data_IF_757248100015
#
_entry.id   IF_757248100015
#
_cell.length_a   1.000
_cell.length_b   1.000
_cell.length_c   1.000
_cell.angle_alpha   90.00
_cell.angle_beta   90.00
_cell.angle_gamma   90.00
#
_symmetry.space_group_name_H-M   'P 1'
#
loop_
_entity.id
_entity.type
_entity.pdbx_description
1 polymer ?
#
# COMPACT_ATOMS: atom_id res chain seq x y z
N UNK A 1 37.31 59.47 39.10
CA UNK A 1 36.88 58.91 38.23
C UNK A 1 36.57 56.75 38.39
N UNK A 2 36.21 56.56 39.45
CA UNK A 2 35.23 55.56 39.63
C UNK A 2 35.19 54.04 38.74
N UNK A 3 35.62 53.07 39.47
CA UNK A 3 34.78 51.79 39.42
C UNK A 3 35.79 50.95 38.23
N UNK A 4 36.90 50.40 38.14
CA UNK A 4 36.67 49.21 37.52
C UNK A 4 35.71 48.00 38.55
N UNK A 5 35.25 47.53 37.46
CA UNK A 5 34.58 45.76 37.76
C UNK A 5 33.22 46.07 37.21
N UNK A 6 33.65 44.90 36.08
CA UNK A 6 33.13 43.64 35.85
C UNK A 6 33.26 42.25 35.84
N UNK A 7 33.10 41.56 35.83
CA UNK A 7 33.92 39.93 35.23
C UNK A 7 32.51 39.32 35.42
N UNK A 8 32.84 38.28 34.94
CA UNK A 8 32.01 37.12 34.48
C UNK A 8 31.14 37.39 33.41
N UNK A 9 30.41 35.80 32.52
CA UNK A 9 29.74 35.78 31.72
C UNK A 9 29.40 35.70 30.25
N UNK A 10 30.92 35.66 30.00
CA UNK A 10 31.12 35.23 28.05
C UNK A 10 31.87 34.43 27.85
N UNK A 11 31.31 32.72 28.12
CA UNK A 11 31.82 31.56 27.40
C UNK A 11 31.31 30.44 28.06
N UNK A 12 30.58 29.14 27.44
CA UNK A 12 31.13 28.42 25.75
C UNK A 12 29.36 28.40 25.64
N UNK A 13 29.04 29.65 24.28
CA UNK A 13 27.48 28.98 23.70
C UNK A 13 27.76 28.22 22.62
N UNK A 14 28.76 27.29 22.60
CA UNK A 14 29.25 26.61 21.17
C UNK A 14 29.74 25.07 21.26
N UNK A 15 28.81 24.44 22.17
CA UNK A 15 28.08 22.97 22.47
C UNK A 15 27.12 22.71 20.86
N UNK A 16 26.40 23.94 21.06
CA UNK A 16 24.85 23.42 19.78
C UNK A 16 25.72 24.07 18.13
N UNK A 17 26.63 22.95 18.02
CA UNK A 17 27.70 22.70 16.14
C UNK A 17 27.64 21.60 16.42
N UNK A 18 27.59 20.54 17.26
CA UNK A 18 27.85 19.28 16.76
C UNK A 18 26.77 18.12 16.68
N UNK A 19 25.48 18.64 17.24
CA UNK A 19 24.20 17.48 16.40
C UNK A 19 23.23 17.65 15.35
N UNK A 20 23.60 18.82 15.36
CA UNK A 20 23.31 19.10 13.29
C UNK A 20 23.68 18.19 12.62
N UNK A 21 25.03 18.09 12.48
CA UNK A 21 25.67 17.13 11.80
C UNK A 21 25.42 15.77 11.19
N UNK A 22 24.51 14.97 12.27
CA UNK A 22 23.94 14.23 11.81
C UNK A 22 23.33 14.06 11.01
N UNK A 23 22.41 15.15 10.68
CA UNK A 23 20.98 15.57 9.97
C UNK A 23 21.32 16.15 8.44
N UNK A 24 23.00 16.34 8.41
CA UNK A 24 23.21 17.19 6.87
C UNK A 24 23.14 16.20 5.88
N UNK A 25 24.00 16.92 4.94
CA UNK A 25 24.06 16.19 3.80
C UNK A 25 24.44 14.45 4.13
N UNK A 26 24.14 13.76 2.93
CA UNK A 26 24.30 12.28 2.36
C UNK A 26 23.76 11.58 3.62
N UNK A 27 22.83 12.28 4.58
CA UNK A 27 21.85 11.33 6.11
C UNK A 27 20.35 11.02 5.57
N UNK A 28 20.05 11.27 4.02
CA UNK A 28 19.05 10.40 3.19
C UNK A 28 19.56 10.21 2.25
N UNK A 29 19.75 8.62 2.30
CA UNK A 29 19.84 8.47 0.98
C UNK A 29 18.60 8.40 -0.05
N UNK A 30 18.91 8.28 -1.50
CA UNK A 30 18.06 7.92 -2.55
C UNK A 30 18.32 7.01 -3.54
N UNK A 31 17.78 5.92 -3.62
CA UNK A 31 17.74 4.63 -4.83
C UNK A 31 16.78 4.64 -5.32
N UNK A 32 17.02 4.55 -6.60
CA UNK A 32 15.73 4.55 -7.56
C UNK A 32 14.42 5.21 -7.94
N UNK A 33 14.98 6.48 -6.99
CA UNK A 33 13.86 7.64 -7.05
C UNK A 33 13.09 7.42 -6.15
N UNK A 34 13.53 6.66 -5.10
CA UNK A 34 13.11 6.35 -3.51
C UNK A 34 13.86 7.21 -2.75
N UNK A 35 13.37 7.58 -1.30
CA UNK A 35 14.09 7.59 0.31
C UNK A 35 14.34 6.29 0.61
N UNK A 36 15.57 5.74 0.70
CA UNK A 36 15.97 4.19 0.79
C UNK A 36 16.60 4.53 1.95
N UNK A 37 16.35 3.98 3.08
CA UNK A 37 17.51 3.91 4.00
C UNK A 37 18.20 2.34 4.14
N UNK A 38 18.90 1.62 4.57
CA UNK A 38 19.55 0.19 4.21
C UNK A 38 20.64 0.04 5.48
N UNK A 39 20.27 -0.38 6.19
CA UNK A 39 21.58 -1.25 7.33
C UNK A 39 21.59 -2.68 7.16
N UNK A 40 22.86 -3.22 7.46
CA UNK A 40 23.07 -4.87 7.62
C UNK A 40 23.80 -5.23 9.02
N UNK A 41 23.13 -5.74 9.53
CA UNK A 41 23.47 -6.19 11.01
C UNK A 41 23.95 -7.21 11.07
N UNK A 42 25.30 -7.53 11.56
CA UNK A 42 26.41 -8.92 11.47
C UNK A 42 26.23 -9.86 13.08
N UNK A 43 25.50 -11.05 13.03
CA UNK A 43 25.58 -11.98 14.09
C UNK A 43 26.16 -13.56 13.65
N UNK A 44 27.66 -13.36 13.42
CA UNK A 44 27.63 -14.79 13.16
C UNK A 44 27.70 -15.69 13.68
N UNK A 45 27.16 -15.40 15.24
CA UNK A 45 26.68 -16.98 15.64
C UNK A 45 25.25 -17.52 15.22
N UNK A 46 24.43 -16.88 14.46
CA UNK A 46 22.95 -17.21 14.11
C UNK A 46 23.05 -17.42 13.00
N UNK A 47 22.06 -18.58 12.66
CA UNK A 47 21.81 -18.96 11.35
C UNK A 47 20.47 -17.89 10.72
N UNK A 48 20.34 -18.44 9.34
CA UNK A 48 19.34 -17.77 8.66
C UNK A 48 18.10 -17.76 9.18
N UNK A 49 17.82 -19.13 9.83
CA UNK A 49 16.39 -19.10 10.64
C UNK A 49 16.28 -18.61 11.89
N UNK A 50 17.47 -18.80 12.47
CA UNK A 50 17.50 -17.85 13.82
C UNK A 50 17.32 -16.77 13.53
N UNK A 51 18.01 -15.93 12.73
CA UNK A 51 17.98 -14.33 12.52
C UNK A 51 16.64 -14.12 12.01
N UNK A 52 15.97 -14.99 11.46
CA UNK A 52 14.37 -14.81 10.49
C UNK A 52 13.30 -14.44 11.90
N UNK A 53 13.21 -15.83 12.63
CA UNK A 53 12.47 -15.98 13.34
C UNK A 53 12.71 -15.21 14.48
N UNK A 54 13.87 -14.58 15.00
CA UNK A 54 14.14 -13.06 15.76
C UNK A 54 13.32 -11.41 15.32
N UNK A 55 13.38 -11.73 14.18
CA UNK A 55 12.54 -10.64 13.37
C UNK A 55 11.36 -10.16 13.28
N UNK A 56 11.09 -12.29 12.76
CA UNK A 56 9.38 -12.74 12.54
C UNK A 56 8.79 -12.08 14.24
N UNK A 57 9.31 -12.10 15.09
CA UNK A 57 9.11 -12.36 16.19
C UNK A 57 8.47 -10.71 16.59
N UNK A 58 9.77 -10.17 16.34
CA UNK A 58 9.79 -8.72 16.67
C UNK A 58 8.66 -7.90 15.55
N UNK A 59 8.46 -8.27 14.42
CA UNK A 59 7.63 -7.71 13.11
C UNK A 59 6.29 -8.22 13.92
N UNK A 60 5.76 -8.81 14.01
CA UNK A 60 4.58 -9.50 14.65
C UNK A 60 3.98 -8.20 15.96
N UNK A 61 4.85 -7.66 16.59
CA UNK A 61 4.38 -7.05 17.81
C UNK A 61 4.46 -5.84 17.27
N UNK A 62 5.74 -5.41 16.50
CA UNK A 62 5.82 -3.87 16.10
C UNK A 62 4.91 -3.41 14.86
N UNK A 63 4.44 -4.45 14.04
CA UNK A 63 3.14 -4.02 13.00
C UNK A 63 2.30 -4.70 13.10
N UNK A 64 1.50 -4.46 14.38
CA UNK A 64 0.38 -5.31 15.04
C UNK A 64 -0.81 -3.98 13.90
N UNK A 65 -1.88 -4.39 13.26
CA UNK A 65 -2.63 -3.42 12.69
C UNK A 65 -3.35 -3.07 14.25
N UNK A 66 -4.08 -1.87 15.03
CA UNK A 66 -4.54 -1.10 15.39
C UNK A 66 -5.74 -0.09 14.67
N UNK A 67 -6.70 -0.02 16.04
CA UNK A 67 -7.67 1.33 15.47
C UNK A 67 -7.28 2.36 15.01
N UNK A 68 -6.07 2.88 15.90
CA UNK A 68 -4.86 3.41 15.39
C UNK A 68 -4.43 3.62 14.22
N UNK A 69 -3.33 2.59 14.32
CA UNK A 69 -2.54 2.28 12.56
C UNK A 69 -3.37 1.15 11.96
N UNK A 70 -4.17 1.37 11.40
CA UNK A 70 -4.85 0.27 10.69
C UNK A 70 -4.16 -0.07 9.57
N UNK A 71 -3.39 0.30 9.11
CA UNK A 71 -2.18 -0.26 7.26
C UNK A 71 -1.54 -1.09 8.40
N UNK A 72 -0.79 -1.00 9.53
CA UNK A 72 0.22 -2.08 9.83
C UNK A 72 0.25 -3.45 9.87
N UNK A 73 1.38 -3.89 9.06
CA UNK A 73 0.95 -5.78 8.69
C UNK A 73 2.04 -5.95 8.47
N UNK A 74 2.21 -7.49 8.41
CA UNK A 74 3.33 -8.38 7.35
C UNK A 74 2.36 -8.39 6.28
N UNK A 75 3.73 -8.10 4.87
CA UNK A 75 3.35 -8.55 3.75
C UNK A 75 4.26 -9.82 3.05
N UNK A 76 5.23 -9.78 3.54
CA UNK A 76 5.60 -11.41 2.76
C UNK A 76 6.17 -12.14 4.01
N UNK A 77 6.27 -13.51 4.18
CA UNK A 77 6.92 -14.36 5.31
C UNK A 77 7.62 -15.18 4.84
N UNK A 78 9.02 -15.75 4.40
CA UNK A 78 9.19 -16.57 3.74
C UNK A 78 10.67 -16.93 4.83
N UNK A 79 10.67 -18.10 5.13
CA UNK A 79 11.47 -18.91 6.44
C UNK A 79 12.54 -19.23 5.54
N UNK A 80 12.14 -20.01 4.36
CA UNK A 80 13.03 -20.64 2.93
C UNK A 80 14.08 -19.83 2.88
N UNK A 81 13.89 -18.30 2.06
CA UNK A 81 14.39 -17.46 1.44
C UNK A 81 15.16 -16.45 2.46
N UNK A 82 14.74 -16.51 3.82
CA UNK A 82 15.21 -15.85 5.09
C UNK A 82 14.44 -14.09 4.85
N UNK A 83 13.30 -13.88 3.57
CA UNK A 83 12.69 -12.76 3.61
C UNK A 83 11.25 -12.08 4.16
N UNK A 84 11.59 -11.05 4.73
CA UNK A 84 10.35 -10.39 5.70
C UNK A 84 10.32 -9.16 5.27
N UNK A 85 8.54 -8.78 5.16
CA UNK A 85 8.11 -7.68 5.08
C UNK A 85 7.32 -7.15 5.36
N UNK A 86 7.17 -5.85 5.42
CA UNK A 86 5.89 -5.31 6.37
C UNK A 86 5.71 -4.15 5.68
N UNK A 87 4.39 -3.51 6.02
CA UNK A 87 4.36 -2.17 6.27
C UNK A 87 4.23 -1.44 7.58
N UNK A 88 4.17 -0.19 7.71
CA UNK A 88 4.12 0.51 8.96
C UNK A 88 3.36 1.68 8.59
N UNK A 89 2.66 1.87 9.67
CA UNK A 89 2.04 3.55 9.99
C UNK A 89 2.26 4.02 11.39
N UNK A 90 2.52 4.95 11.73
CA UNK A 90 2.78 5.24 13.21
C UNK A 90 2.83 7.20 13.00
N UNK A 91 2.90 7.49 14.30
CA UNK A 91 2.65 8.97 14.88
C UNK A 91 4.15 9.49 15.05
N UNK A 92 4.64 9.88 14.06
CA UNK A 92 5.88 11.15 14.15
C UNK A 92 5.91 12.47 15.26
N UNK A 93 6.55 12.33 15.96
CA UNK A 93 5.85 14.05 16.47
C UNK A 93 7.18 14.48 16.54
N UNK A 94 7.13 16.03 16.06
CA UNK A 94 7.96 17.15 15.87
C UNK A 94 7.84 18.18 17.33
N UNK A 95 6.83 18.17 18.27
CA UNK A 95 6.73 18.62 19.19
C UNK A 95 5.81 17.83 19.97
N UNK A 96 5.73 18.29 21.51
CA UNK A 96 4.77 18.07 22.20
C UNK A 96 4.47 19.08 23.07
N UNK A 97 3.35 19.44 24.25
CA UNK A 97 3.34 20.66 24.89
C UNK A 97 1.98 20.32 25.91
N UNK A 98 1.63 20.96 26.48
CA UNK A 98 0.72 21.04 27.54
C UNK A 98 -0.72 21.69 26.60
N UNK A 99 -0.34 22.39 25.21
CA UNK A 99 -1.53 23.40 24.74
C UNK A 99 -1.64 22.89 23.29
N UNK A 100 -0.74 22.37 22.56
CA UNK A 100 -0.19 21.74 21.00
C UNK A 100 0.95 20.48 21.23
N UNK A 101 0.46 19.45 20.33
CA UNK A 101 0.82 18.63 19.34
C UNK A 101 0.89 18.68 18.31
N UNK A 102 2.58 18.93 17.92
CA UNK A 102 2.76 18.99 16.12
C UNK A 102 3.43 17.69 15.64
N UNK A 103 2.46 16.65 14.96
CA UNK A 103 2.88 15.57 14.55
C UNK A 103 2.38 15.07 12.97
N UNK A 104 3.50 14.31 12.49
CA UNK A 104 2.57 13.64 11.50
C UNK A 104 2.59 12.54 11.53
N UNK A 105 1.51 11.70 10.48
CA UNK A 105 1.03 10.39 10.41
C UNK A 105 2.21 9.65 9.70
N UNK A 106 2.95 9.01 9.57
CA UNK A 106 4.10 8.01 9.09
C UNK A 106 3.69 7.05 8.25
N UNK A 107 3.91 6.86 7.12
CA UNK A 107 3.90 5.37 5.93
C UNK A 107 5.33 5.03 5.82
N UNK A 108 5.12 3.61 5.61
CA UNK A 108 6.65 3.48 5.43
C UNK A 108 6.52 1.17 4.90
N UNK A 109 7.20 1.03 4.06
CA UNK A 109 7.99 -0.39 3.80
C UNK A 109 9.49 -0.52 4.84
N UNK A 110 8.88 -1.94 5.62
CA UNK A 110 10.23 -2.61 6.32
C UNK A 110 10.37 -3.82 5.11
N UNK A 111 11.69 -3.87 4.50
CA UNK A 111 12.07 -4.98 4.07
C UNK A 111 13.44 -5.55 4.96
N UNK A 112 13.18 -7.07 5.27
CA UNK A 112 14.08 -7.73 6.03
C UNK A 112 14.82 -8.80 4.94
N UNK A 113 15.77 -9.29 4.43
CA UNK A 113 16.63 -10.24 4.25
C UNK A 113 17.96 -10.63 5.14
N UNK A 114 17.36 -12.16 5.50
CA UNK A 114 18.18 -12.68 6.40
C UNK A 114 19.38 -13.89 5.33
N UNK A 115 20.18 -13.88 5.84
CA UNK A 115 21.43 -14.62 5.62
C UNK A 115 22.12 -15.63 6.63
N UNK A 116 22.80 -16.41 6.38
CA UNK A 116 23.65 -16.98 7.44
C UNK A 116 24.65 -15.80 8.08
N UNK A 117 24.38 -15.92 9.74
CA UNK A 117 25.50 -14.74 10.01
C UNK A 117 24.90 -13.07 10.06
N UNK A 118 24.31 -12.94 9.02
CA UNK A 118 24.21 -11.40 8.85
C UNK A 118 22.45 -11.11 8.51
N UNK A 119 22.14 -10.06 8.71
CA UNK A 119 20.72 -9.81 8.78
C UNK A 119 20.62 -7.85 7.56
N UNK A 120 19.81 -8.11 5.95
CA UNK A 120 20.31 -6.73 5.71
C UNK A 120 18.82 -6.04 6.08
N UNK A 121 18.46 -4.58 6.38
CA UNK A 121 17.34 -4.01 6.49
C UNK A 121 17.10 -2.93 5.66
N UNK A 122 16.28 -2.63 4.86
CA UNK A 122 15.28 -1.57 4.38
C UNK A 122 14.32 -0.72 5.05
N UNK A 123 14.60 0.40 4.79
CA UNK A 123 13.18 1.23 5.24
C UNK A 123 13.24 2.22 3.98
N UNK A 124 11.99 1.57 3.32
CA UNK A 124 11.59 2.89 2.04
C UNK A 124 10.11 3.26 1.92
N UNK A 125 9.97 3.59 0.42
CA UNK A 125 9.12 4.06 0.81
C UNK A 125 7.95 4.97 1.56
N UNK A 126 8.95 6.16 1.70
CA UNK A 126 8.34 6.50 2.90
C UNK A 126 7.34 8.01 2.84
N UNK A 127 5.89 8.08 3.44
CA UNK A 127 5.05 8.85 2.50
C UNK A 127 4.40 9.59 4.44
N UNK A 128 4.08 10.68 4.60
CA UNK A 128 3.35 11.78 5.68
C UNK A 128 2.15 12.18 4.85
N UNK A 129 1.30 12.01 6.22
CA UNK A 129 -0.15 12.58 6.15
C UNK A 129 -0.09 13.89 7.63
N UNK A 130 -0.13 14.95 7.35
CA UNK A 130 0.72 15.87 8.20
C UNK A 130 -1.33 16.98 8.72
N UNK A 131 -0.67 17.17 9.41
CA UNK A 131 -2.40 18.46 9.99
C UNK A 131 -3.29 17.63 9.53
N UNK A 132 -3.68 16.50 9.69
CA UNK A 132 -4.83 15.90 9.67
C UNK A 132 -6.27 16.23 9.69
N UNK A 133 -6.52 16.56 11.10
CA UNK A 133 -7.62 17.45 11.67
C UNK A 133 -8.33 18.81 10.45
N UNK A 134 -7.64 19.36 9.53
CA UNK A 134 -7.22 20.28 8.67
C UNK A 134 -7.80 20.22 7.33
N UNK A 135 -8.98 20.02 6.81
CA UNK A 135 -9.26 20.53 5.61
C UNK A 135 -8.60 18.79 5.02
N UNK A 136 -8.77 17.88 5.51
CA UNK A 136 -8.23 16.16 5.15
C UNK A 136 -6.82 15.92 5.28
N UNK A 137 -6.21 17.19 5.90
CA UNK A 137 -4.32 16.74 6.00
C UNK A 137 -3.62 17.02 4.46
N UNK A 138 -2.49 17.76 4.67
CA UNK A 138 -1.56 17.39 3.54
C UNK A 138 -0.75 16.15 3.60
N UNK A 139 -1.13 16.18 1.87
CA UNK A 139 0.31 13.94 1.97
C UNK A 139 1.42 14.74 1.50
N UNK A 140 2.79 14.29 1.44
CA UNK A 140 3.81 14.55 1.09
C UNK A 140 4.83 12.85 0.90
N UNK A 141 5.20 12.67 -0.23
CA UNK A 141 6.18 11.82 -0.46
C UNK A 141 8.27 12.23 0.40
N UNK A 142 8.52 11.55 0.95
CA UNK A 142 10.15 11.77 0.90
C UNK A 142 11.06 12.39 0.56
N UNK A 143 10.72 12.04 -1.06
CA UNK A 143 11.41 12.57 -1.95
C UNK A 143 11.25 13.99 -2.24
N UNK A 144 10.33 14.45 -1.75
CA UNK A 144 10.10 15.55 -2.26
C UNK A 144 10.37 16.98 -0.81
N UNK A 145 10.56 16.18 0.28
CA UNK A 145 10.59 17.11 1.45
C UNK A 145 11.98 16.79 2.63
N UNK A 146 12.09 15.41 2.58
CA UNK A 146 13.47 15.36 3.40
C UNK A 146 15.05 15.04 2.73
N UNK A 147 14.93 14.92 1.30
CA UNK A 147 16.13 15.07 0.53
C UNK A 147 17.45 15.87 0.77
N UNK A 148 18.07 15.87 0.66
CA UNK A 148 19.34 16.65 0.11
C UNK A 148 19.05 18.13 -0.22
N UNK A 149 18.04 18.10 -1.39
CA UNK A 149 17.70 18.77 -2.24
C UNK A 149 16.38 20.25 -1.36
N UNK A 150 15.31 19.72 -0.59
CA UNK A 150 14.59 20.25 -0.19
C UNK A 150 14.77 20.21 1.63
N UNK A 151 14.79 19.13 2.17
CA UNK A 151 15.40 19.05 3.25
C UNK A 151 16.62 19.87 4.27
N UNK A 152 16.76 20.66 3.24
CA UNK A 152 18.19 21.27 3.82
C UNK A 152 18.45 22.80 3.10
N UNK A 153 19.21 23.52 4.23
CA UNK A 153 19.35 25.10 3.21
C UNK A 153 20.47 24.89 1.34
N UNK A 154 20.27 25.99 0.91
CA UNK A 154 20.57 25.96 -0.23
C UNK A 154 22.52 25.55 -0.13
N UNK A 155 22.87 25.92 0.89
CA UNK A 155 24.60 25.59 0.95
C UNK A 155 24.67 24.36 2.23
N UNK A 156 23.60 23.54 1.93
CA UNK A 156 23.85 21.96 3.00
C UNK A 156 24.31 22.11 4.15
N UNK A 157 24.01 23.47 4.82
CA UNK A 157 24.96 23.33 6.20
C UNK A 157 23.92 23.21 7.59
N UNK A 158 22.22 23.55 7.23
CA UNK A 158 21.34 23.49 8.24
C UNK A 158 20.48 22.83 7.35
N UNK A 159 19.45 22.02 8.30
CA UNK A 159 17.83 22.13 8.03
C UNK A 159 17.57 23.00 7.39
N UNK A 160 16.35 22.73 6.41
CA UNK A 160 14.95 23.63 5.95
C UNK A 160 14.11 23.90 6.75
N UNK A 161 13.87 25.60 6.89
CA UNK A 161 13.22 26.04 7.64
C UNK A 161 12.02 25.66 8.32
N UNK A 162 11.47 24.86 7.09
CA UNK A 162 9.97 24.85 6.98
C UNK A 162 9.53 23.01 7.31
N UNK A 163 9.99 21.93 6.28
CA UNK A 163 10.54 20.51 5.98
C UNK A 163 11.53 19.98 6.89
N UNK A 164 12.62 20.77 7.56
CA UNK A 164 13.70 19.93 8.26
C UNK A 164 13.13 19.15 9.47
N UNK A 165 11.79 19.63 10.08
CA UNK A 165 11.20 19.00 11.04
C UNK A 165 10.93 17.35 10.70
N UNK A 166 10.91 17.65 9.61
CA UNK A 166 10.72 16.00 9.02
C UNK A 166 11.70 15.00 8.85
N UNK A 167 12.88 15.66 8.34
CA UNK A 167 13.64 15.36 8.28
C UNK A 167 14.74 14.71 9.10
N UNK A 168 14.89 15.61 10.10
CA UNK A 168 15.10 15.09 11.45
C UNK A 168 14.73 14.05 11.93
N UNK A 169 13.34 14.32 12.19
CA UNK A 169 12.53 12.81 12.90
C UNK A 169 12.50 11.85 11.90
N UNK A 170 12.40 11.81 10.71
CA UNK A 170 12.41 10.52 10.10
C UNK A 170 13.83 9.85 10.54
N UNK A 171 15.24 10.46 10.27
CA UNK A 171 16.43 10.14 10.77
C UNK A 171 16.15 9.51 11.99
N UNK A 172 15.85 10.45 12.75
CA UNK A 172 15.53 9.52 14.50
C UNK A 172 14.87 8.13 14.70
N UNK A 173 13.70 8.48 14.06
CA UNK A 173 12.62 7.36 13.87
C UNK A 173 13.15 5.88 13.33
N UNK A 174 14.40 6.28 12.36
CA UNK A 174 14.91 5.23 11.46
C UNK A 174 16.08 4.67 12.41
N UNK A 175 16.55 5.61 13.19
CA UNK A 175 17.55 5.59 14.05
C UNK A 175 16.67 4.17 15.11
N UNK A 176 16.26 4.51 15.82
CA UNK A 176 15.25 3.96 16.68
C UNK A 176 14.83 2.75 15.98
N UNK A 177 14.10 2.70 14.85
CA UNK A 177 13.73 1.22 14.54
C UNK A 177 14.91 0.53 14.24
N UNK A 178 16.15 1.19 13.73
CA UNK A 178 17.25 -0.10 13.85
C UNK A 178 17.48 -0.62 14.73
N UNK A 179 17.67 -0.11 16.07
CA UNK A 179 18.27 0.13 17.15
C UNK A 179 17.05 -1.19 17.96
N UNK A 180 15.97 -1.14 17.69
CA UNK A 180 14.89 -2.07 18.07
C UNK A 180 15.12 -2.95 17.70
N UNK A 181 15.41 -3.25 16.32
CA UNK A 181 16.22 -4.54 15.53
C UNK A 181 17.38 -5.04 15.98
N UNK A 182 18.39 -4.47 16.40
CA UNK A 182 19.87 -4.73 16.88
C UNK A 182 19.39 -5.42 17.84
N UNK A 183 18.60 -4.49 19.07
CA UNK A 183 18.00 -5.80 20.11
C UNK A 183 17.54 -6.93 20.24
N UNK A 184 16.41 -7.07 19.65
CA UNK A 184 15.65 -8.22 18.80
C UNK A 184 16.75 -8.91 18.51
N UNK A 185 17.60 -8.95 17.14
CA UNK A 185 18.89 -9.80 17.03
C UNK A 185 19.54 -10.39 18.61
N UNK A 186 19.90 -9.23 18.74
CA UNK A 186 20.53 -9.46 20.38
C UNK A 186 20.08 -10.25 21.48
N UNK A 187 18.69 -9.95 21.91
CA UNK A 187 17.99 -10.82 22.80
C UNK A 187 18.00 -12.67 22.35
N UNK A 188 18.07 -12.77 21.13
CA UNK A 188 17.69 -13.94 20.82
C UNK A 188 19.13 -14.91 20.38
N UNK A 189 20.46 -13.77 20.23
CA UNK A 189 21.88 -14.29 20.74
C UNK A 189 22.15 -14.75 22.05
N UNK A 190 21.41 -14.53 22.65
CA UNK A 190 21.58 -14.94 24.33
C UNK A 190 20.76 -16.29 24.39
N UNK A 191 19.74 -16.39 24.05
CA UNK A 191 18.93 -18.06 23.77
C UNK A 191 19.16 -18.91 23.15
N UNK A 192 20.09 -18.75 22.40
CA UNK A 192 21.02 -19.44 21.06
C UNK A 192 22.16 -20.10 21.94
N UNK A 193 22.84 -18.84 22.98
CA UNK A 193 24.04 -19.57 23.45
C UNK A 193 24.04 -20.81 24.06
N UNK A 194 25.17 -21.61 23.51
CA UNK A 194 25.21 -23.23 23.83
C UNK A 194 25.79 -23.41 25.55
N UNK A 195 24.52 -23.86 26.44
CA UNK A 195 25.03 -24.40 27.78
C UNK A 195 26.46 -25.22 27.82
N UNK A 196 27.47 -24.79 28.36
CA UNK A 196 28.16 -25.49 28.14
C UNK A 196 28.41 -26.58 29.54
N UNK A 197 27.99 -28.00 28.56
CA UNK A 197 28.18 -29.28 29.08
C UNK A 197 29.48 -29.57 29.57
N UNK A 198 29.18 -29.72 30.92
CA UNK A 198 30.99 -30.83 31.31
C UNK A 198 30.31 -32.12 30.99
N UNK A 199 31.53 -32.91 30.31
CA UNK A 199 31.45 -33.94 29.52
C UNK A 199 31.48 -35.02 30.41
N UNK A 200 30.64 -36.40 29.89
CA UNK A 200 31.11 -37.48 31.17
C UNK A 200 30.53 -38.92 29.81
N UNK A 201 31.47 -39.44 28.81
CA UNK A 201 31.27 -41.11 28.64
C UNK A 201 30.20 -41.73 28.38
N UNK A 202 30.47 -41.86 27.06
CA UNK A 202 29.40 -43.35 27.22
C UNK A 202 30.01 -44.77 27.20
N UNK A 203 29.27 -45.95 27.10
CA UNK A 203 29.32 -47.03 26.17
C UNK A 203 28.52 -47.39 25.39
N UNK A 204 28.83 -48.00 24.53
CA UNK A 204 28.24 -48.99 23.03
C UNK A 204 27.35 -50.13 23.92
N UNK A 205 26.98 -51.43 22.96
CA UNK A 205 26.82 -51.75 21.66
C UNK A 205 25.65 -52.98 21.81
N UNK A 206 24.91 -53.25 20.51
CA UNK A 206 25.02 -52.66 19.12
C UNK A 206 23.86 -53.35 18.08
N UNK A 207 23.50 -53.50 17.02
CA UNK A 207 22.64 -54.31 16.53
C UNK A 207 22.25 -53.70 15.50
N UNK A 208 21.37 -53.72 14.00
CA UNK A 208 22.30 -54.51 12.71
C UNK A 208 21.09 -55.00 12.24
N UNK A 209 20.67 -54.47 10.56
CA UNK A 209 19.96 -54.70 9.61
C UNK A 209 18.65 -55.11 9.83
N UNK A 210 17.54 -55.47 9.27
CA UNK A 210 17.37 -55.18 7.02
C UNK A 210 16.43 -54.56 6.73
N UNK A 211 16.14 -54.91 5.70
CA UNK A 211 15.48 -54.03 4.45
C UNK A 211 13.79 -54.18 4.40
N UNK A 212 13.32 -53.45 3.85
CA UNK A 212 11.88 -53.32 3.25
C UNK A 212 10.31 -53.72 3.91
N UNK A 213 9.32 -52.98 3.41
CA UNK A 213 7.91 -52.60 3.17
C UNK A 213 7.04 -53.39 4.44
N UNK A 214 6.01 -52.15 4.98
CA UNK A 214 4.72 -52.32 5.09
C UNK A 214 3.82 -53.67 5.77
N UNK A 215 3.05 -53.06 6.95
CA UNK A 215 1.95 -53.03 7.00
C UNK A 215 1.55 -51.86 7.90
N UNK A 216 -0.07 -51.01 7.91
CA UNK A 216 -0.95 -50.96 7.87
C UNK A 216 -1.96 -50.99 8.98
N UNK A 217 -2.63 -49.84 9.74
CA UNK A 217 -3.96 -49.26 9.24
C UNK A 217 -3.46 -48.23 10.42
N UNK A 218 -4.98 -46.70 10.05
CA UNK A 218 -5.98 -47.24 9.45
C UNK A 218 -6.58 -45.77 8.58
N UNK A 219 -7.62 -45.50 7.79
CA UNK A 219 -7.65 -44.33 7.24
C UNK A 219 -9.37 -44.55 6.61
N UNK A 220 -10.14 -44.09 7.03
CA UNK A 220 -11.76 -44.35 6.31
C UNK A 220 -11.78 -43.43 5.30
N UNK A 221 -12.32 -43.84 4.09
CA UNK A 221 -11.93 -43.25 3.01
C UNK A 221 -13.86 -43.52 2.28
N UNK A 222 -14.31 -42.05 1.62
CA UNK A 222 -15.88 -42.14 1.58
C UNK A 222 -15.72 -40.90 0.15
N UNK A 223 -15.88 -41.35 -1.11
CA UNK A 223 -16.20 -40.66 -2.10
C UNK A 223 -16.93 -41.55 -3.06
N UNK A 224 -17.80 -40.88 -4.02
CA UNK A 224 -18.60 -39.87 -4.05
C UNK A 224 -20.27 -40.00 -3.98
N UNK A 225 -20.62 -38.87 -3.14
CA UNK A 225 -22.19 -37.84 -2.72
C UNK A 225 -22.67 -37.47 -4.18
N UNK A 226 -23.50 -37.71 -5.31
CA UNK A 226 -23.54 -36.80 -6.37
C UNK A 226 -24.22 -35.39 -5.77
N UNK A 227 -24.17 -34.63 -5.96
CA UNK A 227 -24.70 -32.95 -5.52
C UNK A 227 -26.38 -33.04 -6.45
N UNK A 228 -27.09 -33.14 -5.90
CA UNK A 228 -28.19 -33.22 -6.88
C UNK A 228 -28.58 -31.34 -7.23
N UNK A 229 -28.77 -31.50 -8.25
CA UNK A 229 -28.98 -30.19 -8.89
C UNK A 229 -30.24 -29.57 -8.53
N UNK A 230 -30.72 -29.16 -7.37
CA UNK A 230 -31.82 -28.48 -6.78
C UNK A 230 -31.82 -27.04 -7.85
N UNK A 231 -32.83 -27.18 -8.75
CA UNK A 231 -33.28 -26.00 -9.82
C UNK A 231 -34.35 -25.26 -8.52
N UNK A 232 -33.66 -24.10 -8.45
CA UNK A 232 -34.12 -23.04 -7.67
C UNK A 232 -34.90 -22.20 -8.44
N UNK A 233 -36.52 -22.67 -8.75
CA UNK A 233 -37.42 -22.14 -9.14
C UNK A 233 -37.40 -20.67 -9.43
N UNK A 234 -37.39 -19.82 -10.68
CA UNK A 234 -37.42 -18.43 -11.03
C UNK A 234 -38.98 -18.00 -10.04
N UNK A 235 -39.37 -17.66 -8.72
CA UNK A 235 -40.39 -16.43 -8.54
C UNK A 235 -40.10 -15.62 -9.69
N UNK A 236 -40.90 -15.47 -10.52
CA UNK A 236 -41.03 -14.31 -11.69
C UNK A 236 -42.05 -13.20 -10.63
N UNK A 237 -41.46 -12.43 -10.02
CA UNK A 237 -42.12 -11.54 -9.47
C UNK A 237 -42.80 -10.53 -10.45
N UNK A 238 -43.78 -9.84 -11.12
CA UNK A 238 -43.94 -8.77 -12.30
C UNK A 238 -43.07 -7.63 -11.88
N UNK A 239 -43.15 -7.46 -13.12
CA UNK A 239 -42.22 -5.97 -13.34
C UNK A 239 -42.88 -5.10 -13.09
N UNK A 240 -41.63 -4.68 -11.58
CA UNK A 240 -42.25 -2.99 -11.00
C UNK A 240 -41.55 -1.92 -11.64
N UNK A 241 -42.30 -1.28 -11.68
CA UNK A 241 -42.48 0.18 -12.48
C UNK A 241 -41.05 0.80 -11.75
N UNK A 242 -40.22 0.93 -12.58
CA UNK A 242 -39.05 2.02 -12.12
C UNK A 242 -39.20 3.22 -11.34
N UNK A 243 -39.05 3.44 -10.30
CA UNK A 243 -38.75 4.63 -9.27
C UNK A 243 -37.67 4.83 -9.92
N UNK A 244 -37.72 6.20 -10.24
CA UNK A 244 -36.57 6.64 -10.91
C UNK A 244 -35.45 6.88 -9.54
N UNK A 245 -34.53 6.29 -9.70
CA UNK A 245 -33.33 6.70 -8.86
C UNK A 245 -32.56 7.43 -8.57
N UNK A 246 -32.77 8.78 -8.11
CA UNK A 246 -32.40 10.08 -7.48
C UNK A 246 -31.05 9.95 -7.98
N UNK A 247 -30.73 11.39 -8.81
CA UNK A 247 -29.27 11.52 -9.89
C UNK A 247 -29.19 10.54 -10.93
N UNK A 248 -30.14 9.30 -11.04
CA UNK A 248 -30.05 8.35 -12.77
C UNK A 248 -31.05 9.02 -13.76
N UNK A 249 -31.45 10.14 -13.34
CA UNK A 249 -32.37 10.24 -14.58
C UNK A 249 -32.14 9.99 -15.77
N UNK A 250 -33.29 9.54 -16.40
CA UNK A 250 -33.07 8.77 -18.01
C UNK A 250 -32.50 7.41 -17.74
N UNK A 251 -31.64 6.86 -16.30
CA UNK A 251 -31.52 5.41 -16.77
C UNK A 251 -32.42 4.43 -15.74
N UNK A 252 -32.38 3.22 -16.41
CA UNK A 252 -33.35 2.23 -16.05
C UNK A 252 -31.97 1.53 -14.95
N UNK A 253 -32.69 0.97 -13.83
CA UNK A 253 -31.41 -0.29 -13.66
C UNK A 253 -31.84 -1.46 -13.95
N UNK A 254 -30.54 -2.02 -14.01
CA UNK A 254 -30.67 -3.92 -14.16
C UNK A 254 -29.88 -4.53 -13.51
N UNK A 255 -29.87 -6.14 -13.48
CA UNK A 255 -29.32 -6.73 -12.72
C UNK A 255 -27.86 -7.34 -13.37
N UNK A 256 -26.62 -7.51 -13.30
CA UNK A 256 -25.45 -7.48 -13.79
C UNK A 256 -25.54 -8.47 -14.91
N UNK A 257 -26.09 -9.63 -14.43
CA UNK A 257 -26.18 -10.75 -15.83
C UNK A 257 -27.09 -9.91 -16.68
N UNK A 258 -27.57 -8.98 -16.95
CA UNK A 258 -28.73 -8.41 -18.06
C UNK A 258 -27.54 -7.38 -19.00
N UNK A 259 -26.50 -6.91 -18.88
CA UNK A 259 -25.08 -6.46 -19.83
C UNK A 259 -25.11 -6.72 -20.74
N UNK A 260 -25.46 -6.13 -22.18
CA UNK A 260 -26.01 -6.41 -23.04
C UNK A 260 -24.49 -7.13 -23.74
N UNK A 261 -24.26 -7.78 -24.82
CA UNK A 261 -23.05 -8.08 -25.31
C UNK A 261 -22.01 -8.85 -25.13
N UNK A 262 -21.09 -8.79 -25.52
CA UNK A 262 -19.81 -9.68 -25.03
C UNK A 262 -18.60 -8.66 -24.20
N UNK A 263 -18.72 -9.19 -22.76
CA UNK A 263 -17.91 -8.58 -22.13
C UNK A 263 -16.45 -8.03 -22.45
N UNK A 264 -15.46 -9.25 -23.17
CA UNK A 264 -14.54 -8.57 -23.65
C UNK A 264 -14.62 -7.60 -24.80
N UNK A 265 -15.30 -7.72 -25.66
CA UNK A 265 -15.74 -6.34 -26.40
C UNK A 265 -15.85 -5.15 -25.73
N UNK A 266 -16.50 -5.13 -25.01
CA UNK A 266 -17.91 -3.76 -24.07
C UNK A 266 -16.17 -3.54 -23.36
N UNK A 267 -15.27 -4.27 -23.16
CA UNK A 267 -14.27 -4.00 -22.51
C UNK A 267 -12.94 -2.93 -23.11
N UNK A 268 -12.73 -3.50 -24.28
CA UNK A 268 -11.86 -3.42 -25.28
C UNK A 268 -11.90 -1.96 -26.16
N UNK A 269 -13.50 -1.59 -26.20
CA UNK A 269 -13.81 -0.43 -25.73
C UNK A 269 -13.48 0.39 -24.94
N UNK A 270 -13.14 1.44 -25.39
CA UNK A 270 -12.91 2.40 -24.30
C UNK A 270 -13.64 3.08 -23.36
N UNK A 271 -13.31 2.74 -22.00
CA UNK A 271 -14.51 3.21 -21.24
C UNK A 271 -13.63 4.95 -20.19
N UNK A 272 -15.18 5.24 -19.07
CA UNK A 272 -14.50 5.88 -17.99
C UNK A 272 -14.18 5.39 -16.86
N UNK A 273 -13.68 5.15 -16.28
CA UNK A 273 -13.26 5.32 -14.97
C UNK A 273 -13.33 6.39 -13.83
N UNK A 274 -14.38 6.36 -13.36
CA UNK A 274 -14.42 7.65 -12.53
C UNK A 274 -14.48 7.53 -10.63
N UNK A 275 -13.74 7.69 -10.15
CA UNK A 275 -13.40 7.52 -8.76
C UNK A 275 -13.95 8.93 -7.98
N UNK A 276 -14.29 8.88 -6.97
CA UNK A 276 -14.78 10.08 -5.88
C UNK A 276 -16.12 10.19 -5.77
N UNK A 277 -16.32 11.44 -5.37
CA UNK A 277 -17.95 11.71 -4.56
C UNK A 277 -17.90 13.93 -5.30
N UNK A 278 -18.98 14.05 -4.61
CA UNK A 278 -19.61 15.24 -4.87
C UNK A 278 -18.39 16.16 -4.17
N UNK A 279 -17.58 15.51 -3.16
CA UNK A 279 -16.39 16.58 -2.53
C UNK A 279 -15.00 16.53 -3.38
N UNK A 280 -14.87 15.72 -4.03
CA UNK A 280 -13.42 15.13 -5.22
C UNK A 280 -13.76 14.04 -5.66
N UNK A 281 -14.15 14.02 -7.24
CA UNK A 281 -13.74 13.00 -8.07
C UNK A 281 -12.90 13.55 -9.06
N UNK A 282 -12.30 12.59 -9.58
CA UNK A 282 -11.96 12.83 -11.45
C UNK A 282 -11.83 11.41 -12.45
N UNK A 283 -12.51 12.06 -13.64
CA UNK A 283 -12.71 10.65 -14.56
C UNK A 283 -10.94 10.41 -15.16
N UNK A 284 -10.54 9.25 -16.04
CA UNK A 284 -10.01 8.88 -16.88
C UNK A 284 -10.04 7.74 -17.64
N UNK A 285 -9.86 7.50 -18.50
CA UNK A 285 -10.12 6.65 -19.76
C UNK A 285 -9.27 5.74 -19.22
N UNK A 286 -10.13 4.73 -19.06
CA UNK A 286 -9.82 3.21 -18.83
C UNK A 286 -9.75 1.97 -20.45
N UNK A 287 -8.88 1.44 -20.16
CA UNK A 287 -8.97 0.56 -21.56
C UNK A 287 -8.34 -0.99 -21.17
N UNK A 288 -8.11 -1.07 -20.25
CA UNK A 288 -7.67 -2.56 -19.13
C UNK A 288 -8.53 -2.90 -18.39
N UNK A 289 -9.48 -3.64 -18.29
CA UNK A 289 -10.54 -4.40 -17.20
C UNK A 289 -11.35 -5.87 -17.28
N UNK A 290 -12.28 -5.77 -17.06
CA UNK A 290 -13.07 -7.37 -17.36
C UNK A 290 -14.48 -6.99 -16.27
N UNK A 291 -15.12 -7.78 -16.86
CA UNK A 291 -16.14 -8.82 -15.57
C UNK A 291 -16.58 -10.38 -15.76
N UNK A 292 -16.63 -10.61 -14.51
CA UNK A 292 -16.97 -11.82 -14.09
C UNK A 292 -17.39 -12.02 -12.43
N UNK A 293 -17.28 -12.88 -11.92
CA UNK A 293 -17.43 -13.24 -10.98
C UNK A 293 -16.61 -13.77 -10.40
N UNK A 294 -16.01 -13.51 -8.46
CA UNK A 294 -15.07 -14.02 -8.17
C UNK A 294 -15.50 -13.66 -6.70
N UNK A 295 -15.38 -14.72 -5.42
CA UNK A 295 -15.72 -14.61 -4.03
C UNK A 295 -17.55 -15.14 -4.46
N UNK A 296 -18.15 -15.57 -5.30
CA UNK A 296 -19.80 -15.96 -5.60
C UNK A 296 -20.47 -14.61 -5.91
N UNK A 297 -19.47 -13.19 -6.29
CA UNK A 297 -20.22 -12.06 -6.71
C UNK A 297 -19.65 -11.41 -7.95
N UNK A 298 -20.96 -10.89 -8.41
CA UNK A 298 -20.46 -10.50 -9.69
C UNK A 298 -19.85 -8.94 -9.98
N UNK A 299 -18.98 -9.10 -10.36
CA UNK A 299 -16.97 -8.12 -10.23
C UNK A 299 -17.19 -7.77 -11.51
N UNK A 300 -16.57 -6.37 -11.74
CA UNK A 300 -15.86 -5.28 -12.50
C UNK A 300 -14.60 -5.48 -12.00
N UNK A 301 -13.14 -5.54 -13.25
CA UNK A 301 -12.03 -5.42 -13.24
C UNK A 301 -11.78 -3.95 -13.66
N UNK A 302 -11.21 -3.35 -12.90
CA UNK A 302 -10.24 -2.30 -13.78
C UNK A 302 -8.96 -1.31 -13.14
N UNK A 303 -7.94 -1.68 -14.31
CA UNK A 303 -6.38 -1.05 -13.43
C UNK A 303 -6.44 0.36 -14.10
N UNK A 304 -5.40 1.08 -12.54
CA UNK A 304 -5.21 2.12 -12.43
C UNK A 304 -3.62 1.85 -12.53
N UNK A 305 -2.82 2.80 -13.00
CA UNK A 305 -1.73 2.87 -12.90
C UNK A 305 -1.29 3.89 -11.11
N UNK A 306 -0.43 3.73 -10.41
CA UNK A 306 -0.47 4.47 -9.39
C UNK A 306 0.04 6.12 -10.08
N UNK A 307 0.48 6.52 -11.44
CA UNK A 307 0.72 7.89 -11.72
C UNK A 307 -0.04 8.59 -11.75
N UNK A 308 -1.54 8.17 -12.08
CA UNK A 308 -2.89 8.61 -12.45
C UNK A 308 -3.18 9.50 -11.02
N UNK A 309 -4.23 10.45 -11.37
CA UNK A 309 -4.70 11.16 -10.56
C UNK A 309 -5.67 10.36 -9.99
N UNK A 310 -6.63 9.98 -10.59
CA UNK A 310 -7.54 8.99 -10.35
C UNK A 310 -7.10 8.11 -9.01
N UNK A 311 -5.94 7.30 -8.77
CA UNK A 311 -5.72 6.24 -8.38
C UNK A 311 -5.26 6.91 -6.63
N UNK A 312 -5.00 8.15 -6.14
CA UNK A 312 -5.34 8.80 -5.13
C UNK A 312 -6.36 8.83 -4.49
N UNK A 313 -7.67 8.95 -5.52
CA UNK A 313 -9.44 9.36 -5.21
C UNK A 313 -9.52 7.59 -4.97
N UNK A 314 -9.32 6.71 -5.99
CA UNK A 314 -9.48 5.33 -6.19
C UNK A 314 -9.53 4.72 -4.61
N UNK A 315 -8.33 5.28 -4.12
CA UNK A 315 -7.77 4.48 -2.99
C UNK A 315 -8.26 4.83 -1.51
N UNK A 316 -8.89 6.29 -1.66
CA UNK A 316 -9.69 6.79 -0.35
C UNK A 316 -11.26 6.11 -0.61
N UNK A 317 -11.57 6.35 -1.66
CA UNK A 317 -13.21 6.02 -1.78
C UNK A 317 -13.61 4.19 -1.63
N UNK A 318 -14.93 3.84 -1.21
CA UNK A 318 -14.58 2.68 -1.13
C UNK A 318 -15.69 2.06 -2.92
N UNK A 319 -16.45 3.07 -3.11
CA UNK A 319 -17.08 2.81 -4.63
C UNK A 319 -16.30 3.73 -5.68
N UNK A 320 -17.06 3.44 -6.67
CA UNK A 320 -16.28 4.36 -7.86
C UNK A 320 -17.72 3.45 -9.13
N UNK A 321 -17.46 4.14 -10.49
CA UNK A 321 -18.44 3.81 -11.67
C UNK A 321 -17.06 3.50 -12.65
N UNK A 322 -17.98 2.37 -14.02
CA UNK A 322 -17.04 2.15 -15.05
C UNK A 322 -18.03 2.61 -15.82
N UNK A 323 -18.26 3.29 -16.86
CA UNK A 323 -18.71 3.91 -17.43
C UNK A 323 -18.61 4.09 -19.41
N UNK A 324 -19.83 3.74 -19.80
CA UNK A 324 -19.58 3.45 -21.26
C UNK A 324 -20.27 3.93 -22.07
N UNK A 325 -19.76 4.45 -23.00
CA UNK A 325 -20.25 6.12 -24.27
C UNK A 325 -20.17 5.31 -26.04
N UNK A 326 -21.18 5.88 -26.44
CA UNK A 326 -21.00 5.78 -27.94
C UNK A 326 -20.20 6.56 -28.41
N UNK A 327 -19.95 6.23 -29.85
CA UNK A 327 -18.89 7.03 -30.54
C UNK A 327 -18.81 8.11 -30.35
N UNK A 328 -19.81 9.37 -30.39
CA UNK A 328 -20.19 10.42 -30.15
C UNK A 328 -19.43 10.89 -29.44
N UNK A 329 -19.04 10.00 -28.44
CA UNK A 329 -18.38 10.91 -27.29
C UNK A 329 -16.89 10.75 -27.08
N UNK A 330 -16.27 9.62 -28.21
CA UNK A 330 -14.78 9.52 -28.40
C UNK A 330 -13.97 10.43 -27.85
N UNK A 331 -13.89 11.46 -28.44
CA UNK A 331 -13.19 12.73 -28.18
C UNK A 331 -13.17 13.64 -26.87
N UNK A 332 -14.52 13.21 -26.09
CA UNK A 332 -14.54 13.15 -24.51
C UNK A 332 -13.74 12.54 -23.73
N UNK A 333 -13.55 11.16 -24.19
CA UNK A 333 -12.92 10.15 -23.78
C UNK A 333 -11.17 9.94 -23.68
N UNK A 334 -11.11 10.91 -25.10
CA UNK A 334 -9.54 10.64 -25.21
C UNK A 334 -9.11 12.44 -24.30
N UNK A 335 -10.25 13.09 -24.28
CA UNK A 335 -9.81 14.17 -23.05
C UNK A 335 -9.32 13.91 -21.74
N UNK A 336 -10.44 12.99 -21.25
CA UNK A 336 -10.11 12.35 -19.87
C UNK A 336 -9.08 11.11 -19.76
N UNK A 337 -8.66 10.82 -21.19
CA UNK A 337 -7.29 10.01 -21.07
C UNK A 337 -6.30 10.64 -20.94
N UNK A 338 -5.96 11.60 -22.02
CA UNK A 338 -4.85 12.64 -22.07
C UNK A 338 -4.39 13.56 -21.25
N UNK A 339 -5.45 14.44 -20.58
CA UNK A 339 -5.59 15.10 -19.44
C UNK A 339 -4.80 14.71 -18.08
N UNK A 340 -4.83 15.76 -17.35
CA UNK A 340 -4.72 15.24 -15.56
C UNK A 340 -5.34 16.33 -14.55
N UNK A 341 -5.94 15.64 -13.92
CA UNK A 341 -6.78 16.56 -13.05
C UNK A 341 -5.79 17.22 -11.90
N UNK A 342 -4.50 16.72 -12.16
CA UNK A 342 -3.87 17.84 -10.38
C UNK A 342 -3.70 19.54 -11.30
N UNK A 343 -3.89 19.46 -12.91
CA UNK A 343 -3.36 20.47 -13.22
C UNK A 343 -4.58 21.45 -14.11
N UNK A 344 -6.06 21.22 -13.73
CA UNK A 344 -6.66 22.17 -14.23
C UNK A 344 -8.34 20.98 -14.08
N UNK A 345 -9.50 21.72 -14.04
CA UNK A 345 -10.92 20.51 -14.13
C UNK A 345 -11.43 20.28 -15.36
N UNK A 346 -10.13 19.09 -15.51
CA UNK A 346 -10.86 17.84 -16.23
C UNK A 346 -12.20 17.68 -16.76
N UNK A 347 -13.50 17.87 -15.73
CA UNK A 347 -14.82 17.53 -15.91
C UNK A 347 -15.24 19.25 -17.11
N UNK A 348 -14.94 19.94 -16.99
CA UNK A 348 -15.54 21.37 -17.68
C UNK A 348 -14.60 21.05 -18.99
N UNK A 349 -13.65 20.11 -18.94
CA UNK A 349 -12.72 20.23 -20.36
C UNK A 349 -13.26 18.83 -21.10
N UNK A 350 -13.42 18.22 -20.31
CA UNK A 350 -13.90 17.07 -21.06
C UNK A 350 -15.90 16.97 -21.65
N UNK A 351 -16.27 18.51 -21.74
CA UNK A 351 -18.27 19.06 -21.18
C UNK A 351 -18.69 17.46 -21.29
N UNK A 352 -18.60 16.67 -20.42
CA UNK A 352 -19.29 15.33 -19.85
C UNK A 352 -20.15 16.12 -18.95
N UNK A 353 -21.56 15.56 -18.18
CA UNK A 353 -22.32 15.78 -17.11
C UNK A 353 -22.33 15.57 -16.17
N UNK A 354 -21.69 15.66 -15.05
CA UNK A 354 -21.65 14.94 -13.99
C UNK A 354 -23.08 14.64 -13.18
N UNK A 355 -22.98 13.65 -13.28
CA UNK A 355 -24.43 12.92 -11.91
C UNK A 355 -23.64 11.97 -10.97
N UNK A 356 -24.47 12.48 -10.29
CA UNK A 356 -24.46 11.13 -8.42
C UNK A 356 -25.19 10.13 -8.48
N UNK A 357 -24.32 9.03 -8.58
CA UNK A 357 -25.05 7.72 -8.73
C UNK A 357 -25.69 7.38 -6.75
N UNK A 358 -26.68 6.00 -6.57
CA UNK A 358 -27.06 6.27 -5.46
C UNK A 358 -26.03 6.11 -4.12
N UNK A 359 -25.19 5.76 -4.55
CA UNK A 359 -23.90 5.09 -3.86
C UNK A 359 -22.98 5.81 -3.36
N UNK A 360 -23.23 7.58 -4.04
CA UNK A 360 -22.60 8.59 -3.49
C UNK A 360 -21.49 9.00 -4.72
N UNK A 361 -20.68 7.75 -5.26
CA UNK A 361 -19.73 8.05 -6.36
C UNK A 361 -20.48 8.55 -7.76
N UNK A 362 -19.62 9.67 -8.53
CA UNK A 362 -20.08 10.00 -9.89
C UNK A 362 -19.64 9.64 -10.87
N UNK A 363 -21.10 9.93 -11.77
CA UNK A 363 -20.74 9.15 -12.88
C UNK A 363 -21.16 10.00 -14.12
N UNK A 364 -21.22 10.31 -15.06
CA UNK A 364 -21.38 11.31 -16.46
C UNK A 364 -22.72 10.99 -16.84
N UNK A 365 -23.81 11.75 -17.66
CA UNK A 365 -25.16 11.85 -18.07
C UNK A 365 -25.22 11.04 -19.39
N UNK A 366 -23.88 11.75 -20.02
CA UNK A 366 -23.77 10.82 -21.83
C UNK A 366 -23.44 9.80 -22.13
N UNK A 367 -23.05 8.85 -20.68
CA UNK A 367 -23.64 7.24 -20.74
C UNK A 367 -24.56 6.65 -21.17
N UNK A 368 -24.17 5.54 -21.70
CA UNK A 368 -25.34 4.13 -21.78
C UNK A 368 -25.59 3.33 -21.03
N UNK A 369 -24.53 3.24 -20.62
CA UNK A 369 -24.21 2.22 -19.41
C UNK A 369 -23.43 2.44 -18.29
N UNK A 370 -23.72 2.30 -17.28
CA UNK A 370 -22.91 2.61 -15.92
C UNK A 370 -23.19 1.77 -15.09
N UNK A 371 -22.06 0.85 -14.47
CA UNK A 371 -21.90 0.02 -13.57
C UNK A 371 -20.85 1.18 -12.59
N UNK A 372 -21.86 0.67 -11.51
CA UNK A 372 -21.35 0.91 -9.74
C UNK A 372 -20.88 0.20 -9.02
N UNK A 373 -19.77 0.61 -8.35
CA UNK A 373 -18.89 -0.48 -8.22
C UNK A 373 -18.57 -0.33 -6.84
N UNK A 374 -18.52 -1.37 -5.98
CA UNK A 374 -18.10 -1.08 -4.15
C UNK A 374 -16.35 -2.08 -4.14
N UNK A 375 -15.48 -1.11 -4.12
CA UNK A 375 -14.18 -2.21 -3.88
C UNK A 375 -14.00 -3.01 -2.81
N UNK A 376 -13.94 -4.19 -3.19
CA UNK A 376 -13.48 -5.61 -2.77
C UNK A 376 -11.97 -6.42 -2.15
N UNK A 377 -11.62 -5.69 -3.16
CA UNK A 377 -10.12 -6.29 -3.15
C UNK A 377 -9.40 -5.21 -4.01
N UNK A 378 -7.84 -5.35 -4.24
CA UNK A 378 -6.75 -4.57 -4.83
C UNK A 378 -5.69 -5.72 -4.78
N UNK A 379 -5.31 -5.38 -5.68
CA UNK A 379 -3.76 -6.16 -6.23
C UNK A 379 -2.76 -5.36 -6.97
N UNK A 380 -1.67 -4.95 -6.56
CA UNK A 380 -0.87 -4.11 -7.32
C UNK A 380 -0.04 -5.21 -8.19
N UNK A 381 0.15 -4.94 -9.68
CA UNK A 381 0.93 -5.70 -10.56
C UNK A 381 1.96 -5.17 -10.90
N UNK A 382 3.21 -5.94 -10.76
CA UNK A 382 4.84 -5.35 -11.07
C UNK A 382 4.94 -5.96 -12.36
N UNK A 383 6.41 -5.57 -12.89
CA UNK A 383 6.84 -6.38 -14.43
C UNK A 383 7.08 -7.92 -13.76
N UNK A 384 7.34 -7.97 -12.29
CA UNK A 384 7.51 -9.62 -11.73
C UNK A 384 6.51 -10.22 -11.89
N UNK A 385 5.26 -10.04 -11.63
CA UNK A 385 4.10 -10.37 -11.82
C UNK A 385 3.66 -11.17 -13.01
N UNK A 386 3.96 -10.19 -14.06
CA UNK A 386 3.60 -10.80 -15.84
C UNK A 386 4.75 -11.90 -15.88
N UNK A 387 3.90 -13.00 -16.20
CA UNK A 387 4.98 -14.51 -16.72
C UNK A 387 5.39 -14.38 -17.72
N UNK A 388 4.76 -13.95 -19.32
CA UNK A 388 5.36 -13.69 -20.14
C UNK A 388 6.35 -12.93 -20.62
N UNK A 389 7.16 -13.18 -21.78
CA UNK A 389 8.47 -12.20 -22.09
C UNK A 389 7.90 -11.25 -23.25
N UNK A 390 7.24 -11.74 -23.81
CA UNK A 390 6.65 -10.23 -24.94
C UNK A 390 5.90 -9.33 -24.29
N UNK A 391 4.86 -9.62 -23.43
CA UNK A 391 4.57 -8.84 -22.36
C UNK A 391 5.01 -7.94 -21.61
N UNK A 392 5.95 -8.50 -21.03
CA UNK A 392 7.37 -8.24 -20.33
C UNK A 392 8.09 -7.28 -21.42
N UNK A 393 8.39 -7.06 -22.61
CA UNK A 393 9.36 -6.63 -23.59
C UNK A 393 8.31 -5.27 -24.00
N UNK A 394 7.15 -5.24 -24.05
CA UNK A 394 5.93 -4.57 -24.13
C UNK A 394 5.85 -3.52 -23.09
N UNK A 395 5.80 -3.92 -21.63
CA UNK A 395 6.01 -2.97 -20.55
C UNK A 395 6.75 -3.47 -19.26
N UNK A 396 7.98 -3.18 -19.64
CA UNK A 396 9.00 -3.64 -19.06
C UNK A 396 9.02 -2.91 -17.27
N UNK A 397 8.89 -1.75 -17.27
CA UNK A 397 9.03 -1.11 -15.70
C UNK A 397 7.87 -0.54 -15.70
N UNK A 398 6.59 -1.52 -16.11
CA UNK A 398 4.99 -0.93 -16.05
C UNK A 398 4.40 -2.01 -14.72
N UNK A 399 4.08 -0.64 -13.59
CA UNK A 399 3.15 -0.89 -12.33
C UNK A 399 1.38 -0.79 -12.59
N UNK A 400 0.58 -1.34 -12.27
CA UNK A 400 -0.82 -0.91 -12.59
C UNK A 400 -1.64 -1.53 -11.38
N UNK A 401 -2.30 -1.28 -10.43
CA UNK A 401 -3.33 -1.76 -9.61
C UNK A 401 -4.43 -2.15 -9.88
N UNK A 402 -4.91 -3.14 -9.93
CA UNK A 402 -5.86 -3.97 -10.02
C UNK A 402 -6.82 -3.59 -8.60
N UNK A 403 -8.26 -3.39 -8.91
CA UNK A 403 -9.21 -3.10 -8.04
C UNK A 403 -10.38 -3.82 -8.95
N UNK A 404 -11.15 -4.30 -7.95
CA UNK A 404 -12.01 -5.14 -8.18
C UNK A 404 -13.03 -4.87 -7.08
N UNK A 405 -13.78 -4.66 -7.99
CA UNK A 405 -15.46 -4.18 -7.43
C UNK A 405 -16.36 -4.57 -7.50
N UNK A 406 -17.17 -5.60 -6.60
CA UNK A 406 -18.77 -5.91 -6.39
C UNK A 406 -19.37 -5.01 -7.24
N UNK A 407 -20.36 -5.73 -8.54
CA UNK A 407 -21.33 -4.82 -9.23
C UNK A 407 -22.34 -4.51 -8.09
N UNK A 408 -22.82 -3.50 -7.59
CA UNK A 408 -23.92 -3.16 -6.26
C UNK A 408 -24.92 -2.00 -7.60
N UNK A 409 -24.85 -1.87 -8.73
CA UNK A 409 -25.38 -1.21 -9.56
C UNK A 409 -24.97 -1.38 -11.05
N UNK A 410 -25.96 -1.29 -11.51
CA UNK A 410 -26.20 -1.09 -13.34
C UNK A 410 -27.08 -0.37 -13.57
N UNK A 411 -26.85 0.83 -14.26
CA UNK A 411 -28.12 1.54 -15.04
C UNK A 411 -27.72 1.97 -16.22
N UNK A 412 -28.93 1.54 -16.92
CA UNK A 412 -28.64 1.56 -18.43
C UNK A 412 -29.57 2.21 -18.96
N UNK A 413 -29.57 3.27 -20.39
CA UNK A 413 -30.38 3.44 -20.99
C UNK A 413 -31.33 2.99 -22.06
#
# INVERSE_FOLDING_TARGET
MKKILFLLCLLPSLLWAQDDAKYLAGAVPVEDGYVTFRQTFKAPSLSQKELYQALLMWANDKFQPTDQFPQNKLITQDEANGELGAIGEEYLVFSSSLLSLDRTRIYYQCRVECGAGECTVELSRIRYWYDEARDGGVRYRAEEIITDEFGLNKKKTKLARVVGKFREKTIDFKDQLFKDIENAIGKNAVQAAPAVTKAQQAPATSGVTTNDKVVTVNVPTTAPATPVVTTVANNAQPAQTASAAQGMEGFRKVNPDQIPGNAVKLISDAFIITAGNDELFNPMAGGWGGLGNLFNRPVAYCFIDPSRYTYGIMQKNDTYTLSFYTPAYQDAIQYVGTHSGRDGNKVAGSKLTPITTPSGSKAFAEAWLIIECKKIATQLLTPSSVTDAAVKAQYPNKQTEMFVGEIIGVWMK
#
